data_IF_736664502276
#
_entry.id   IF_736664502276
#
_cell.length_a   1.000
_cell.length_b   1.000
_cell.length_c   1.000
_cell.angle_alpha   90.00
_cell.angle_beta   90.00
_cell.angle_gamma   90.00
#
_symmetry.space_group_name_H-M   'P 1'
#
loop_
_entity.id
_entity.type
_entity.pdbx_description
1 polymer ?
#
# COMPACT_ATOMS: atom_id res chain seq x y z
N UNK A 1 -18.78 17.58 -5.47
CA UNK A 1 -19.11 16.73 -4.62
C UNK A 1 -17.55 16.35 -4.30
N UNK A 2 -17.58 16.72 -2.35
CA UNK A 2 -16.39 16.17 -1.87
C UNK A 2 -16.90 14.49 -0.99
N UNK A 3 -15.20 13.59 -1.41
CA UNK A 3 -15.81 12.24 -1.22
C UNK A 3 -15.57 13.03 0.77
N UNK A 4 -16.26 11.97 1.57
CA UNK A 4 -16.26 11.92 3.06
C UNK A 4 -15.02 12.24 3.47
N UNK A 5 -14.19 11.12 3.00
CA UNK A 5 -12.45 11.11 3.47
C UNK A 5 -12.32 12.52 3.59
N UNK A 6 -12.23 12.70 2.55
CA UNK A 6 -11.40 14.43 2.23
C UNK A 6 -12.19 15.35 3.30
N UNK A 7 -13.48 15.30 3.89
CA UNK A 7 -14.17 15.94 4.72
C UNK A 7 -13.40 15.54 5.55
N UNK A 8 -13.12 14.84 6.47
CA UNK A 8 -12.48 14.14 7.15
C UNK A 8 -10.86 14.68 7.38
N UNK A 9 -10.65 14.74 6.05
CA UNK A 9 -8.68 15.76 6.58
C UNK A 9 -8.76 17.01 6.48
N UNK A 10 -9.66 17.64 6.27
CA UNK A 10 -10.54 19.15 6.05
C UNK A 10 -10.52 19.23 7.62
N UNK A 11 -11.48 18.80 7.82
CA UNK A 11 -11.84 18.58 9.65
C UNK A 11 -10.99 18.87 10.71
N UNK A 12 -9.88 17.70 10.40
CA UNK A 12 -8.54 16.94 11.16
C UNK A 12 -7.80 18.24 11.15
N UNK A 13 -7.40 18.82 9.96
CA UNK A 13 -7.04 19.94 10.04
C UNK A 13 -7.77 21.37 10.84
N UNK A 14 -8.71 21.88 10.61
CA UNK A 14 -9.39 22.94 10.95
C UNK A 14 -9.28 22.79 13.16
N UNK A 15 -9.92 21.34 13.19
CA UNK A 15 -9.90 20.85 14.58
C UNK A 15 -8.70 21.63 15.36
N UNK A 16 -7.43 20.79 14.88
CA UNK A 16 -5.85 21.22 15.29
C UNK A 16 -5.46 22.77 14.74
N UNK A 17 -6.38 23.47 14.76
CA UNK A 17 -5.63 25.06 14.55
C UNK A 17 -5.82 25.64 13.08
N UNK A 18 -6.34 24.78 12.27
CA UNK A 18 -6.15 24.93 10.98
C UNK A 18 -4.64 24.53 10.13
N UNK A 19 -3.66 24.56 11.20
CA UNK A 19 -2.14 24.22 10.47
C UNK A 19 -1.33 23.46 10.91
N UNK A 20 -1.14 21.94 10.00
CA UNK A 20 0.08 21.03 10.89
C UNK A 20 0.73 20.74 9.76
N UNK A 21 1.84 20.50 10.28
CA UNK A 21 3.29 19.73 9.57
C UNK A 21 2.57 18.37 8.67
N UNK A 22 2.97 17.56 7.09
CA UNK A 22 2.60 16.51 6.73
C UNK A 22 2.66 15.27 7.76
N UNK A 23 3.87 15.56 8.56
CA UNK A 23 4.39 14.67 9.45
C UNK A 23 3.01 14.38 10.75
N UNK A 24 2.73 15.73 11.57
CA UNK A 24 1.77 15.70 12.45
C UNK A 24 0.44 15.20 11.90
N UNK A 25 -0.35 15.87 10.81
CA UNK A 25 -1.10 15.31 10.08
C UNK A 25 -1.09 13.80 9.75
N UNK A 26 -0.64 13.25 9.50
CA UNK A 26 -0.32 11.93 9.12
C UNK A 26 -0.56 10.35 10.34
N UNK A 27 0.12 11.45 11.59
CA UNK A 27 0.01 10.45 12.76
C UNK A 27 -1.40 10.79 13.78
N UNK A 28 -2.23 12.60 13.46
CA UNK A 28 -3.47 12.12 14.05
C UNK A 28 -4.26 11.85 13.90
N UNK A 29 -4.28 11.68 11.57
CA UNK A 29 -5.19 11.17 10.87
C UNK A 29 -5.05 9.48 11.32
N UNK A 30 -4.09 8.76 11.56
CA UNK A 30 -3.49 7.55 12.42
C UNK A 30 -4.18 7.17 13.31
N UNK A 31 -3.83 7.72 14.50
CA UNK A 31 -4.74 8.20 15.65
C UNK A 31 -6.02 7.86 15.60
N UNK A 32 -6.76 8.85 14.93
CA UNK A 32 -7.95 9.21 14.58
C UNK A 32 -8.60 8.02 14.38
N UNK A 33 -8.31 7.40 13.07
CA UNK A 33 -8.84 6.57 12.37
C UNK A 33 -9.43 5.06 13.34
N UNK A 34 -8.32 4.37 14.21
CA UNK A 34 -8.06 3.70 14.80
C UNK A 34 -9.08 4.07 16.31
N UNK A 35 -10.09 4.66 16.45
CA UNK A 35 -11.42 5.10 16.75
C UNK A 35 -12.49 4.80 16.39
N UNK A 36 -12.36 5.01 15.05
CA UNK A 36 -13.53 4.40 14.07
C UNK A 36 -13.33 3.00 14.46
N UNK A 37 -14.96 2.28 13.70
CA UNK A 37 -15.22 0.72 13.17
C UNK A 37 -14.70 0.69 12.05
N UNK A 38 -15.21 1.40 11.03
CA UNK A 38 -14.92 1.67 9.60
C UNK A 38 -13.48 2.77 9.74
N UNK A 39 -12.77 2.28 9.68
CA UNK A 39 -11.26 3.29 9.18
C UNK A 39 -11.22 3.74 7.90
N UNK A 40 -11.36 5.02 7.68
CA UNK A 40 -11.87 6.20 6.73
C UNK A 40 -10.27 6.34 5.72
N UNK A 41 -8.93 5.86 6.65
CA UNK A 41 -7.51 5.94 5.66
C UNK A 41 -7.15 4.50 6.83
N UNK A 42 -6.02 3.82 5.70
CA UNK A 42 -5.34 2.59 5.80
C UNK A 42 -3.84 3.20 5.24
N UNK A 43 -2.94 2.69 6.52
CA UNK A 43 -1.72 3.18 6.78
C UNK A 43 -0.04 1.83 6.63
N UNK A 44 1.10 2.41 6.45
CA UNK A 44 1.95 1.29 6.25
C UNK A 44 3.07 1.58 6.70
N UNK A 45 3.43 0.82 7.59
CA UNK A 45 5.29 1.16 8.15
C UNK A 45 6.05 1.53 7.38
N UNK A 46 6.66 3.61 7.25
CA UNK A 46 7.41 4.26 6.58
C UNK A 46 8.24 4.71 7.12
N UNK A 47 8.92 5.69 6.47
CA UNK A 47 9.94 6.54 6.61
C UNK A 47 10.08 7.05 8.29
N UNK A 48 9.38 7.69 8.29
CA UNK A 48 8.84 8.56 9.92
C UNK A 48 7.28 8.02 10.83
N UNK A 49 7.44 6.07 9.96
CA UNK A 49 6.30 5.84 11.04
C UNK A 49 4.75 5.31 10.17
N UNK A 50 3.82 5.19 10.83
CA UNK A 50 2.85 5.57 9.73
C UNK A 50 2.14 6.56 8.85
N UNK A 51 1.93 5.75 7.57
CA UNK A 51 1.44 6.55 6.25
C UNK A 51 0.68 6.41 5.56
N UNK A 52 -0.11 7.36 4.92
CA UNK A 52 -1.47 6.39 4.48
C UNK A 52 -1.06 7.34 3.04
N UNK A 53 -0.80 6.49 1.61
CA UNK A 53 -0.58 7.06 0.32
C UNK A 53 -1.86 7.70 0.00
N UNK A 54 -3.52 7.35 0.34
CA UNK A 54 -4.39 7.84 -0.35
C UNK A 54 -4.60 8.90 0.91
N UNK A 55 -4.16 9.41 1.99
CA UNK A 55 -4.24 10.78 2.54
C UNK A 55 -3.16 11.36 1.58
N UNK A 56 -2.06 11.23 1.23
CA UNK A 56 -1.02 12.39 0.98
C UNK A 56 -2.04 12.46 -0.61
N UNK A 57 -2.30 11.49 -1.46
CA UNK A 57 -3.28 12.03 -2.40
C UNK A 57 -4.52 13.07 -2.61
N UNK A 58 -5.53 12.86 -1.53
CA UNK A 58 -6.50 13.68 -1.20
C UNK A 58 -5.85 14.89 -0.83
N UNK A 59 -4.55 14.89 0.10
CA UNK A 59 -4.17 16.23 0.45
C UNK A 59 -3.44 17.35 -0.72
N UNK A 60 -3.28 16.19 -2.22
CA UNK A 60 -2.68 16.91 -2.87
C UNK A 60 -4.01 17.45 -4.06
N UNK A 61 -5.21 16.94 -4.14
CA UNK A 61 -6.13 16.58 -4.39
C UNK A 61 -6.97 18.07 -3.69
N UNK A 62 -7.27 18.45 -2.00
CA UNK A 62 -7.82 19.77 -1.67
C UNK A 62 -6.54 20.32 -2.12
N UNK A 63 -5.63 20.53 -2.24
CA UNK A 63 -4.84 21.66 -3.03
C UNK A 63 -4.80 21.82 -4.15
N UNK A 64 -5.26 20.91 -5.39
CA UNK A 64 -5.72 21.33 -6.78
C UNK A 64 -7.54 22.04 -6.78
N UNK A 65 -8.30 21.30 -5.46
CA UNK A 65 -9.33 22.50 -5.47
C UNK A 65 -9.19 23.91 -4.45
N UNK A 66 -8.21 23.86 -3.91
CA UNK A 66 -8.16 25.13 -2.99
C UNK A 66 -8.65 25.60 -2.15
N UNK A 67 -8.61 24.33 -1.44
CA UNK A 67 -8.95 24.07 0.30
C UNK A 67 -7.65 24.16 1.47
N UNK A 68 -6.51 23.44 0.87
CA UNK A 68 -5.17 24.07 1.42
C UNK A 68 -4.56 24.63 0.50
N UNK A 69 -3.26 24.98 1.13
CA UNK A 69 -2.00 25.25 0.99
C UNK A 69 -0.94 24.52 1.43
N UNK A 70 -0.01 23.87 0.62
CA UNK A 70 0.78 23.39 1.06
C UNK A 70 2.40 23.76 1.12
N UNK A 71 3.00 24.50 1.86
CA UNK A 71 4.30 25.41 2.04
C UNK A 71 5.75 24.83 2.27
N UNK A 72 6.34 24.62 1.21
CA UNK A 72 7.70 23.71 1.47
C UNK A 72 8.25 24.77 2.41
N UNK A 73 8.74 23.62 3.64
CA UNK A 73 10.22 24.19 4.57
C UNK A 73 10.87 23.35 4.95
N UNK A 74 12.18 23.92 5.52
CA UNK A 74 13.43 23.26 5.65
C UNK A 74 13.49 21.77 6.24
N UNK A 75 12.40 21.47 6.98
CA UNK A 75 12.07 20.25 7.87
C UNK A 75 10.72 19.49 7.35
N UNK A 76 10.09 19.96 6.12
CA UNK A 76 9.50 19.50 5.44
C UNK A 76 8.02 19.78 5.05
N UNK A 77 6.95 19.75 4.50
CA UNK A 77 5.79 20.52 4.20
C UNK A 77 5.20 20.68 5.16
N UNK A 78 4.06 22.24 5.50
CA UNK A 78 3.70 22.47 6.16
C UNK A 78 2.05 22.77 5.43
N UNK A 79 0.62 22.39 5.98
CA UNK A 79 -0.44 22.43 5.38
C UNK A 79 -1.51 23.36 5.98
N UNK A 80 -1.48 23.47 5.30
CA UNK A 80 -2.57 24.79 5.88
C UNK A 80 -4.03 25.29 5.13
N UNK A 81 -5.11 24.87 6.20
CA UNK A 81 -6.50 25.49 5.54
C UNK A 81 -6.36 26.79 4.92
N UNK A 82 -7.14 27.20 3.64
CA UNK A 82 -7.52 27.95 3.26
C UNK A 82 -8.68 28.84 3.71
N UNK A 83 -9.00 30.05 3.50
CA UNK A 83 -10.18 30.53 4.22
C UNK A 83 -11.13 30.43 3.67
N UNK A 84 -12.05 29.39 4.17
CA UNK A 84 -13.87 28.91 3.55
C UNK A 84 -14.83 28.28 4.83
N UNK A 85 -15.75 27.86 4.70
CA UNK A 85 -16.72 27.66 5.47
C UNK A 85 -16.31 26.29 6.22
N UNK A 86 -16.76 26.22 7.75
CA UNK A 86 -15.87 25.60 8.23
C UNK A 86 -16.45 23.65 7.93
N UNK A 87 -15.86 22.88 8.06
CA UNK A 87 -15.96 21.51 7.37
C UNK A 87 -16.08 20.63 8.33
N UNK A 88 -15.94 20.97 9.32
CA UNK A 88 -16.05 20.34 11.11
C UNK A 88 -17.45 19.79 11.10
N UNK A 89 -18.84 20.93 11.15
CA UNK A 89 -20.10 20.77 11.19
C UNK A 89 -20.67 19.15 9.81
N UNK A 90 -19.65 19.40 9.24
CA UNK A 90 -20.47 18.49 8.10
C UNK A 90 -20.18 16.88 8.09
N UNK A 91 -19.62 16.64 9.26
CA UNK A 91 -18.89 15.42 9.44
C UNK A 91 -19.97 14.19 10.08
N UNK A 92 -19.50 12.94 10.31
CA UNK A 92 -20.90 12.25 11.06
C UNK A 92 -20.67 12.48 12.79
N UNK A 93 -21.66 12.77 13.42
CA UNK A 93 -21.44 13.12 14.78
C UNK A 93 -20.52 12.11 15.64
N UNK A 94 -20.53 10.76 15.13
CA UNK A 94 -19.57 10.03 15.77
C UNK A 94 -18.03 10.42 15.61
N UNK A 95 -17.80 10.80 13.89
CA UNK A 95 -16.40 11.00 13.64
C UNK A 95 -16.40 13.08 14.55
N UNK A 96 -17.23 13.57 14.44
CA UNK A 96 -17.04 14.97 15.51
C UNK A 96 -16.19 14.24 16.41
N UNK A 97 -17.16 13.35 17.34
CA UNK A 97 -16.50 13.25 18.68
C UNK A 97 -15.18 12.51 19.08
N UNK A 98 -14.95 11.43 17.67
CA UNK A 98 -13.63 10.91 18.14
C UNK A 98 -12.43 12.18 17.60
N UNK A 99 -12.96 12.99 16.53
CA UNK A 99 -11.70 13.89 16.56
C UNK A 99 -11.72 14.72 17.53
N UNK A 100 -12.93 15.21 18.21
CA UNK A 100 -12.43 15.78 19.73
C UNK A 100 -11.65 15.55 20.55
N UNK A 101 -11.91 13.51 20.96
CA UNK A 101 -11.36 13.22 21.64
C UNK A 101 -9.73 13.12 21.64
N UNK A 102 -9.86 12.99 19.63
CA UNK A 102 -8.22 12.86 19.56
C UNK A 102 -7.93 14.00 19.46
N UNK A 103 -8.02 14.83 19.14
CA UNK A 103 -7.29 16.83 19.55
C UNK A 103 -7.00 16.22 21.28
N UNK A 104 -8.35 17.08 22.48
CA UNK A 104 -7.99 16.44 23.49
C UNK A 104 -6.82 16.17 24.02
N UNK A 105 -6.75 14.35 23.61
CA UNK A 105 -5.68 13.70 23.74
C UNK A 105 -4.26 13.86 23.80
N UNK A 106 -4.25 15.12 22.52
CA UNK A 106 -2.63 14.82 21.72
C UNK A 106 -2.79 16.12 21.00
N UNK A 107 -3.22 17.30 21.73
CA UNK A 107 -2.91 18.15 20.71
C UNK A 107 -1.88 18.99 21.85
N UNK A 108 -1.27 18.67 22.96
CA UNK A 108 -0.23 19.09 23.72
C UNK A 108 1.08 18.40 23.17
N UNK A 109 1.04 17.51 22.57
CA UNK A 109 2.97 16.61 21.76
C UNK A 109 3.20 17.38 20.58
N UNK A 110 4.27 17.92 20.77
CA UNK A 110 5.28 17.93 20.30
C UNK A 110 4.67 16.87 18.55
N UNK A 111 5.17 17.12 17.40
CA UNK A 111 5.38 16.52 17.00
C UNK A 111 6.68 14.83 16.71
N UNK A 112 7.40 15.44 17.70
CA UNK A 112 9.05 14.33 18.01
C UNK A 112 7.78 13.32 19.37
N UNK A 113 7.50 13.91 19.85
CA UNK A 113 6.45 13.03 21.13
C UNK A 113 5.61 12.29 20.44
N UNK A 114 4.63 13.17 19.32
CA UNK A 114 3.59 12.43 18.44
C UNK A 114 4.16 10.98 18.26
N UNK A 115 5.32 11.23 17.17
CA UNK A 115 5.92 10.29 16.41
C UNK A 115 6.49 9.24 17.70
N UNK A 116 6.71 10.00 18.90
CA UNK A 116 7.51 8.63 19.48
C UNK A 116 6.19 7.66 20.71
N UNK A 117 5.16 8.25 20.71
CA UNK A 117 3.91 7.34 21.06
C UNK A 117 3.38 6.63 20.19
N UNK A 118 3.02 7.12 18.81
CA UNK A 118 3.01 6.30 17.39
C UNK A 118 3.96 5.16 17.89
N UNK A 119 5.33 4.79 17.71
CA UNK A 119 6.18 3.68 17.68
C UNK A 119 5.58 3.46 19.20
N UNK A 120 5.97 3.63 20.13
CA UNK A 120 5.86 2.82 21.35
C UNK A 120 4.19 1.86 21.00
N UNK A 121 3.22 2.52 21.10
CA UNK A 121 1.98 2.02 20.83
C UNK A 121 1.73 1.21 19.77
N UNK A 122 2.50 1.47 18.57
CA UNK A 122 2.13 0.89 17.34
C UNK A 122 3.54 0.16 17.09
N UNK A 123 4.50 -0.53 17.72
CA UNK A 123 5.40 -0.98 16.80
C UNK A 123 5.81 -1.29 15.66
N UNK A 124 4.75 -2.15 14.77
CA UNK A 124 4.68 -2.61 13.45
C UNK A 124 5.21 -1.19 12.45
N UNK A 125 4.54 -0.22 13.07
CA UNK A 125 4.78 1.52 11.96
C UNK A 125 5.85 1.84 11.94
N UNK A 126 6.66 1.68 13.15
CA UNK A 126 8.43 2.12 12.97
C UNK A 126 9.12 0.84 12.75
N UNK A 127 8.79 -0.11 11.92
CA UNK A 127 9.79 -0.60 11.18
C UNK A 127 10.21 -0.26 10.11
N UNK A 128 10.05 0.92 9.50
CA UNK A 128 10.83 1.12 8.11
C UNK A 128 11.26 2.49 9.10
N UNK A 129 11.15 3.27 9.90
CA UNK A 129 11.73 4.60 10.45
C UNK A 129 13.31 4.72 10.26
N UNK A 130 13.10 5.96 9.49
CA UNK A 130 14.36 5.91 9.60
C UNK A 130 15.09 6.78 10.83
N UNK A 131 14.00 7.38 11.30
CA UNK A 131 14.83 8.24 12.77
C UNK A 131 14.63 6.96 13.89
N UNK A 132 13.54 6.31 14.12
CA UNK A 132 13.43 5.63 15.08
C UNK A 132 14.62 4.99 16.02
N UNK A 133 16.04 4.89 15.68
CA UNK A 133 17.30 5.45 16.69
C UNK A 133 17.33 6.07 17.81
N UNK A 134 16.69 7.75 16.93
CA UNK A 134 17.26 8.76 17.46
C UNK A 134 15.81 8.97 18.43
N UNK A 135 14.85 8.42 18.33
CA UNK A 135 13.60 8.66 19.47
C UNK A 135 13.31 7.25 20.38
N UNK A 136 13.91 6.09 20.50
CA UNK A 136 13.35 5.11 21.07
C UNK A 136 14.46 4.68 21.39
N UNK A 137 14.57 4.25 22.98
CA UNK A 137 15.33 3.38 23.95
C UNK A 137 15.93 2.08 23.22
N UNK A 138 16.71 1.32 23.67
CA UNK A 138 17.40 0.10 22.88
C UNK A 138 16.09 -0.94 23.40
N UNK A 139 15.20 -0.91 24.64
CA UNK A 139 14.43 -1.99 24.92
C UNK A 139 13.25 -1.47 24.04
N UNK A 140 12.81 -0.33 23.73
CA UNK A 140 11.79 0.01 22.70
C UNK A 140 12.37 -0.35 21.35
N UNK A 141 13.25 -0.43 20.67
CA UNK A 141 14.12 -0.61 19.65
C UNK A 141 13.66 -2.24 19.51
N UNK A 142 14.00 -3.31 20.31
CA UNK A 142 14.08 -4.50 20.40
C UNK A 142 12.78 -4.79 19.99
N UNK A 143 11.66 -4.06 20.42
CA UNK A 143 10.27 -4.47 20.54
C UNK A 143 9.66 -3.74 19.20
N UNK A 144 10.44 -2.93 18.54
CA UNK A 144 10.37 -2.87 17.07
C UNK A 144 10.68 -3.51 15.94
N UNK A 145 12.06 -4.26 16.72
CA UNK A 145 12.74 -5.08 15.61
C UNK A 145 11.95 -6.56 15.88
N UNK A 146 11.05 -7.04 16.82
CA UNK A 146 10.72 -8.02 17.00
C UNK A 146 8.95 -8.03 16.00
N UNK A 147 8.80 -6.98 15.97
CA UNK A 147 7.66 -6.79 14.00
C UNK A 147 7.98 -6.74 13.15
N UNK A 148 9.57 -7.11 12.77
CA UNK A 148 9.64 -7.42 11.43
C UNK A 148 9.40 -9.16 11.58
N UNK A 149 8.76 -9.55 10.12
CA UNK A 149 8.48 -10.82 9.68
C UNK A 149 10.21 -10.96 9.07
N UNK A 150 10.96 -12.47 9.01
CA UNK A 150 11.80 -12.78 8.89
C UNK A 150 11.59 -13.27 8.34
N UNK A 151 11.47 -14.33 7.20
CA UNK A 151 11.24 -15.65 6.62
C UNK A 151 12.52 -15.90 5.78
N UNK A 152 12.93 -17.20 5.65
CA UNK A 152 14.19 -17.32 4.89
C UNK A 152 14.26 -18.77 4.07
N UNK A 153 12.84 -19.23 4.07
CA UNK A 153 12.33 -20.11 3.36
C UNK A 153 12.34 -19.39 1.48
N UNK A 154 12.45 -20.29 0.38
CA UNK A 154 11.89 -19.84 -0.82
C UNK A 154 10.33 -19.81 -0.57
N UNK A 155 9.63 -18.94 -1.45
CA UNK A 155 7.87 -18.49 -1.55
C UNK A 155 7.86 -17.52 -2.51
N UNK A 156 6.86 -18.63 -3.29
CA UNK A 156 6.52 -18.34 -4.32
C UNK A 156 4.69 -17.54 -4.13
N UNK A 157 4.63 -15.93 -4.51
CA UNK A 157 2.96 -15.51 -3.78
C UNK A 157 1.99 -15.73 -5.11
N UNK A 158 0.81 -15.27 -4.99
CA UNK A 158 -0.01 -14.65 -5.70
C UNK A 158 -0.70 -14.03 -5.15
N UNK A 159 -0.89 -12.36 -5.70
CA UNK A 159 -1.90 -11.78 -5.04
C UNK A 159 -2.25 -10.42 -5.94
N UNK A 160 -3.66 -10.81 -5.79
CA UNK A 160 -4.42 -9.81 -6.62
C UNK A 160 -5.02 -8.50 -5.72
N UNK A 161 -4.84 -7.03 -6.63
CA UNK A 161 -5.28 -6.06 -5.75
C UNK A 161 -6.99 -5.39 -5.96
N UNK A 162 -7.79 -6.12 -6.35
CA UNK A 162 -9.59 -5.94 -7.02
C UNK A 162 -9.96 -5.57 -4.89
N UNK A 163 -10.77 -4.76 -5.16
CA UNK A 163 -11.37 -4.81 -3.53
C UNK A 163 -10.51 -4.15 -2.51
N UNK A 164 -9.06 -4.13 -2.87
CA UNK A 164 -8.41 -3.49 -1.25
C UNK A 164 -7.57 -2.25 -1.66
N UNK A 165 -7.23 -1.56 -0.50
CA UNK A 165 -6.48 0.06 -0.88
C UNK A 165 -5.30 -0.33 -1.15
N UNK A 166 -4.20 0.42 -1.37
CA UNK A 166 -2.66 0.57 -1.75
C UNK A 166 -1.93 -0.02 -0.43
N UNK A 167 -2.32 0.13 0.57
CA UNK A 167 -2.17 0.41 1.79
C UNK A 167 -1.99 -1.23 2.58
N UNK A 168 -3.72 -1.39 2.20
CA UNK A 168 -3.46 -2.94 2.46
C UNK A 168 -2.95 -4.20 1.80
N UNK A 169 -2.82 -3.79 0.39
CA UNK A 169 -1.85 -4.53 -0.26
C UNK A 169 -0.02 -4.58 -0.10
N UNK A 170 0.18 -3.19 0.10
CA UNK A 170 1.65 -3.04 0.96
C UNK A 170 1.78 -4.31 2.41
N UNK A 171 0.79 -4.13 2.92
CA UNK A 171 1.03 -4.26 4.35
C UNK A 171 0.64 -5.53 4.25
N UNK A 172 0.15 -7.11 3.55
CA UNK A 172 0.07 -7.86 2.82
C UNK A 172 1.48 -8.28 2.51
N UNK A 173 2.01 -7.56 1.79
CA UNK A 173 3.27 -8.07 1.35
C UNK A 173 4.53 -8.29 2.17
N UNK A 174 4.41 -7.09 3.28
CA UNK A 174 5.50 -6.99 4.62
C UNK A 174 4.84 -7.95 5.37
N UNK A 175 3.88 -8.43 5.77
CA UNK A 175 3.39 -9.30 6.64
C UNK A 175 3.95 -10.35 6.37
N UNK A 176 3.87 -10.77 4.60
CA UNK A 176 4.38 -12.20 4.16
C UNK A 176 6.03 -12.16 3.49
N UNK A 177 7.04 -11.12 4.30
CA UNK A 177 8.10 -10.48 3.92
C UNK A 177 8.42 -11.47 2.69
N UNK A 178 7.53 -10.36 1.60
CA UNK A 178 8.18 -10.56 0.35
C UNK A 178 9.53 -9.27 -0.01
N UNK A 179 10.16 -9.85 -0.97
CA UNK A 179 11.09 -9.08 -0.94
C UNK A 179 11.26 -8.76 -2.65
N UNK A 180 10.63 -9.36 -3.63
CA UNK A 180 10.02 -9.00 -5.01
C UNK A 180 8.75 -8.99 -5.40
N UNK A 181 7.92 -8.05 -5.89
CA UNK A 181 6.87 -7.97 -6.15
C UNK A 181 7.01 -7.98 -8.10
N UNK A 182 7.09 -9.00 -8.74
CA UNK A 182 7.27 -9.29 -10.32
C UNK A 182 5.70 -9.07 -10.53
N UNK A 183 5.60 -7.55 -11.54
CA UNK A 183 3.92 -7.41 -12.14
C UNK A 183 4.24 -8.09 -13.45
N UNK A 184 3.34 -9.07 -13.62
CA UNK A 184 2.52 -10.15 -15.12
C UNK A 184 2.01 -9.40 -16.12
N UNK A 185 1.53 -7.74 -15.96
CA UNK A 185 0.08 -7.10 -16.45
C UNK A 185 1.16 -6.83 -17.70
N UNK A 186 0.47 -6.90 -18.80
CA UNK A 186 0.71 -6.47 -20.34
C UNK A 186 1.08 -5.12 -20.44
N UNK A 187 0.15 -4.27 -19.95
CA UNK A 187 0.18 -3.03 -19.43
C UNK A 187 -0.37 -2.88 -17.90
N UNK A 188 0.69 -2.47 -17.67
CA UNK A 188 0.21 -1.94 -15.84
C UNK A 188 0.15 -0.59 -15.54
N UNK A 189 -1.41 -0.90 -16.02
CA UNK A 189 -1.76 0.68 -15.94
C UNK A 189 -3.39 0.09 -14.77
N UNK A 190 -3.84 1.18 -14.40
CA UNK A 190 -4.79 1.17 -13.15
C UNK A 190 -5.56 2.09 -13.21
N UNK A 191 -6.73 2.27 -13.17
CA UNK A 191 -7.71 2.98 -12.70
C UNK A 191 -7.98 3.31 -10.95
N UNK A 192 -7.57 2.16 -10.50
CA UNK A 192 -7.60 1.92 -9.03
C UNK A 192 -6.37 2.54 -8.51
N UNK A 193 -6.57 3.92 -7.82
CA UNK A 193 -5.02 4.56 -7.31
C UNK A 193 -4.14 3.74 -6.29
N UNK A 194 -2.83 4.08 -6.80
CA UNK A 194 -1.88 3.37 -6.11
C UNK A 194 -1.41 1.96 -7.25
N UNK A 195 -1.97 1.53 -8.36
CA UNK A 195 -1.97 0.25 -8.78
C UNK A 195 -1.70 0.77 -10.19
N UNK A 196 -1.31 1.72 -10.59
CA UNK A 196 -0.14 2.32 -11.62
C UNK A 196 1.01 1.62 -11.72
N UNK A 197 1.90 1.36 -12.57
CA UNK A 197 3.47 0.50 -12.66
C UNK A 197 4.26 1.92 -11.99
N UNK A 198 3.88 3.05 -11.74
CA UNK A 198 4.78 3.80 -11.13
C UNK A 198 4.66 4.50 -10.10
N UNK A 199 3.38 4.11 -9.57
CA UNK A 199 2.80 4.36 -8.16
C UNK A 199 3.21 3.27 -7.68
N UNK A 200 2.48 2.15 -7.87
CA UNK A 200 3.37 0.61 -7.22
C UNK A 200 4.33 0.44 -7.03
N UNK A 201 5.59 0.95 -7.93
CA UNK A 201 7.10 0.92 -7.59
C UNK A 201 7.58 1.25 -6.43
N UNK A 202 7.14 2.79 -6.53
CA UNK A 202 7.24 4.18 -5.60
C UNK A 202 7.15 3.42 -4.13
N UNK A 203 5.74 2.46 -4.23
CA UNK A 203 5.18 2.14 -2.83
C UNK A 203 5.83 0.89 -2.61
N UNK A 204 5.94 0.16 -2.83
CA UNK A 204 7.05 -0.83 -3.09
C UNK A 204 8.42 -0.98 -2.53
N UNK A 205 9.08 -0.07 -2.98
CA UNK A 205 10.36 0.82 -3.06
C UNK A 205 10.74 1.25 -1.69
N UNK A 206 9.72 1.84 -1.48
CA UNK A 206 9.67 2.78 -0.35
C UNK A 206 9.51 2.30 0.83
N UNK A 207 9.20 1.01 1.09
CA UNK A 207 9.10 -0.23 2.08
C UNK A 207 10.38 -1.54 1.75
N UNK A 208 11.19 -1.24 1.15
CA UNK A 208 12.00 -1.90 0.84
C UNK A 208 11.81 -3.42 0.02
N UNK A 209 10.89 -3.21 -1.08
CA UNK A 209 10.32 -4.23 -1.64
C UNK A 209 10.78 -4.15 -3.13
N UNK A 210 11.32 -4.75 -4.06
CA UNK A 210 11.89 -4.86 -5.42
C UNK A 210 10.79 -4.86 -5.93
N UNK A 211 10.55 -3.72 -7.32
CA UNK A 211 9.32 -4.04 -8.43
C UNK A 211 9.88 -4.63 -9.53
N UNK A 212 9.58 -5.40 -10.16
CA UNK A 212 10.37 -5.72 -11.26
C UNK A 212 8.65 -6.50 -12.44
N UNK A 213 8.81 -5.49 -13.54
CA UNK A 213 7.81 -6.07 -14.46
C UNK A 213 8.03 -6.79 -15.64
N UNK A 214 7.00 -7.79 -16.06
CA UNK A 214 7.36 -8.63 -16.64
C UNK A 214 6.31 -8.60 -17.98
N UNK A 215 5.94 -7.46 -18.40
CA UNK A 215 4.89 -7.64 -19.44
C UNK A 215 4.64 -8.46 -20.44
N UNK A 216 5.78 -9.44 -20.67
CA UNK A 216 5.85 -10.42 -21.71
C UNK A 216 4.89 -11.52 -21.63
N UNK A 217 4.72 -12.04 -20.23
CA UNK A 217 4.08 -12.73 -19.61
C UNK A 217 2.69 -12.22 -19.63
N UNK A 218 1.81 -11.10 -20.20
CA UNK A 218 1.09 -10.39 -19.76
C UNK A 218 -0.16 -10.79 -21.11
N UNK A 219 -1.09 -10.87 -20.58
CA UNK A 219 -2.07 -11.17 -21.86
C UNK A 219 -2.97 -9.67 -22.04
N UNK A 220 -2.40 -9.60 -23.31
CA UNK A 220 -3.28 -8.03 -24.42
C UNK A 220 -4.14 -7.98 -23.81
N UNK A 221 -4.24 -6.57 -24.46
CA UNK A 221 -5.92 -6.27 -23.62
C UNK A 221 -7.00 -6.30 -24.28
N UNK A 222 -6.84 -6.39 -25.70
CA UNK A 222 -7.70 -6.49 -26.38
C UNK A 222 -8.39 -7.91 -26.46
N UNK A 223 -7.77 -9.03 -26.19
CA UNK A 223 -8.27 -10.25 -25.82
C UNK A 223 -8.86 -10.20 -24.86
N UNK A 224 -8.50 -9.35 -23.47
CA UNK A 224 -9.66 -9.53 -22.20
C UNK A 224 -11.31 -8.64 -22.83
N UNK A 225 -11.24 -7.92 -24.13
CA UNK A 225 -12.52 -7.06 -23.75
C UNK A 225 -13.79 -7.99 -24.29
N UNK A 226 -13.69 -9.07 -24.81
CA UNK A 226 -15.13 -9.90 -25.17
C UNK A 226 -14.82 -11.42 -24.28
N UNK A 227 -14.87 -11.21 -23.05
CA UNK A 227 -14.87 -12.01 -21.94
C UNK A 227 -16.50 -12.14 -20.86
N UNK A 228 -17.29 -12.77 -21.97
CA UNK A 228 -19.01 -12.46 -20.77
C UNK A 228 -19.00 -13.56 -20.20
N UNK A 229 -18.26 -15.07 -20.06
CA UNK A 229 -19.09 -16.19 -19.73
C UNK A 229 -17.45 -17.11 -19.22
N UNK A 230 -17.58 -18.00 -18.07
CA UNK A 230 -16.44 -18.53 -17.83
C UNK A 230 -15.37 -19.69 -19.08
N UNK A 231 -16.32 -20.06 -20.19
CA UNK A 231 -15.60 -20.51 -21.22
C UNK A 231 -15.37 -19.78 -21.71
N UNK A 232 -15.00 -18.32 -21.94
CA UNK A 232 -14.47 -17.65 -22.24
C UNK A 232 -13.27 -17.58 -21.97
N UNK A 233 -13.24 -17.94 -20.54
CA UNK A 233 -11.46 -17.29 -19.73
C UNK A 233 -11.21 -18.50 -20.13
N UNK A 234 -11.26 -19.83 -20.15
CA UNK A 234 -10.66 -21.42 -20.50
C UNK A 234 -10.27 -21.17 -21.66
N UNK A 235 -10.92 -20.62 -22.45
CA UNK A 235 -10.65 -20.75 -24.10
C UNK A 235 -9.26 -19.89 -24.24
N UNK A 236 -9.42 -18.37 -23.63
CA UNK A 236 -8.25 -17.70 -23.44
C UNK A 236 -7.37 -18.24 -22.88
N UNK A 237 -7.65 -18.88 -21.73
CA UNK A 237 -5.90 -19.25 -20.95
C UNK A 237 -5.55 -19.91 -21.62
N UNK A 238 -6.46 -21.32 -22.81
CA UNK A 238 -5.54 -22.31 -22.99
C UNK A 238 -4.70 -21.98 -24.24
N UNK A 239 -5.72 -21.02 -24.76
CA UNK A 239 -4.36 -20.15 -26.06
C UNK A 239 -3.40 -19.52 -25.47
N UNK A 240 -3.55 -18.59 -24.69
CA UNK A 240 -2.11 -18.53 -23.24
C UNK A 240 -1.21 -19.25 -23.17
N UNK A 241 -1.89 -20.28 -22.63
CA UNK A 241 -1.35 -21.34 -22.59
C UNK A 241 -0.24 -21.89 -23.69
N UNK A 242 -0.68 -22.45 -24.70
CA UNK A 242 -0.43 -22.84 -25.83
C UNK A 242 0.88 -22.15 -26.72
N UNK A 243 0.42 -20.70 -26.72
CA UNK A 243 0.96 -19.78 -27.61
C UNK A 243 2.28 -19.01 -26.12
N UNK A 244 1.60 -17.78 -25.85
CA UNK A 244 2.41 -16.69 -24.79
C UNK A 244 3.68 -18.08 -23.67
N UNK A 245 2.92 -19.06 -23.02
CA UNK A 245 3.48 -19.66 -22.39
C UNK A 245 4.91 -20.28 -22.77
N UNK A 246 4.35 -20.99 -23.82
CA UNK A 246 5.37 -22.14 -24.35
C UNK A 246 6.73 -21.12 -25.29
N UNK A 247 6.24 -19.75 -26.07
CA UNK A 247 6.86 -19.26 -26.56
C UNK A 247 8.10 -18.21 -25.95
N UNK A 248 7.40 -17.88 -24.64
CA UNK A 248 8.12 -16.63 -23.57
C UNK A 248 8.99 -17.52 -22.10
N UNK A 249 8.98 -18.79 -22.29
CA UNK A 249 9.77 -19.36 -21.38
C UNK A 249 10.65 -18.89 -20.66
N UNK A 250 11.69 -17.75 -21.54
CA UNK A 250 12.90 -16.70 -21.33
C UNK A 250 12.64 -16.31 -19.88
N UNK A 251 11.75 -15.78 -19.52
CA UNK A 251 10.78 -14.84 -18.57
C UNK A 251 9.74 -15.47 -17.59
N UNK A 252 9.87 -17.23 -17.56
CA UNK A 252 9.22 -18.08 -17.06
C UNK A 252 10.78 -18.33 -16.32
N UNK A 253 11.80 -18.55 -16.82
CA UNK A 253 13.17 -19.22 -16.10
C UNK A 253 13.77 -17.93 -15.28
N UNK A 254 13.09 -16.71 -15.97
CA UNK A 254 13.65 -15.04 -15.08
C UNK A 254 13.01 -15.43 -13.90
N UNK A 255 12.09 -15.27 -14.30
CA UNK A 255 10.88 -15.41 -12.38
C UNK A 255 11.36 -16.71 -11.78
N UNK A 256 11.89 -17.58 -12.09
CA UNK A 256 12.24 -18.87 -11.35
C UNK A 256 13.59 -18.44 -10.87
N UNK A 257 14.78 -17.97 -11.15
CA UNK A 257 15.62 -17.65 -11.15
C UNK A 257 16.08 -15.85 -10.01
N UNK A 258 14.52 -15.61 -10.35
CA UNK A 258 14.35 -14.03 -9.16
C UNK A 258 13.69 -15.10 -7.67
N UNK A 259 12.91 -15.81 -7.75
CA UNK A 259 12.93 -16.91 -6.49
C UNK A 259 13.99 -17.52 -6.09
N UNK A 260 14.80 -18.00 -6.52
CA UNK A 260 16.04 -18.79 -6.13
C UNK A 260 17.09 -17.85 -5.06
N UNK A 261 16.97 -16.73 -6.49
CA UNK A 261 18.09 -15.31 -5.65
C UNK A 261 17.44 -14.47 -4.66
N UNK A 262 16.28 -14.11 -4.68
CA UNK A 262 15.69 -13.40 -3.54
C UNK A 262 14.74 -14.02 -2.83
N UNK A 263 15.04 -15.16 -2.73
CA UNK A 263 13.66 -16.41 -2.18
C UNK A 263 11.89 -15.91 -1.82
N UNK A 264 11.47 -14.66 -2.00
CA UNK A 264 10.21 -14.75 -1.80
C UNK A 264 9.80 -13.53 -2.55
N UNK A 265 8.72 -14.03 -3.30
CA UNK A 265 8.83 -13.06 -4.81
C UNK A 265 7.03 -13.62 -4.87
N UNK A 266 6.33 -12.20 -4.58
CA UNK A 266 5.34 -12.45 -5.19
C UNK A 266 4.88 -11.95 -6.48
N UNK A 267 3.59 -12.75 -7.22
CA UNK A 267 3.70 -11.91 -8.45
C UNK A 267 1.97 -11.59 -8.54
N UNK A 268 1.73 -10.12 -9.48
CA UNK A 268 0.41 -9.37 -9.23
C UNK A 268 -0.23 -9.61 -10.66
N UNK A 269 -1.57 -9.21 -10.17
CA UNK A 269 -2.18 -8.96 -11.34
C UNK A 269 -3.30 -8.42 -10.73
N UNK A 270 -4.80 -7.74 -11.54
CA UNK A 270 -6.04 -7.10 -10.75
C UNK A 270 -6.47 -7.94 -10.30
N UNK A 271 -6.89 -8.97 -10.64
CA UNK A 271 -8.36 -10.52 -10.33
C UNK A 271 -7.69 -10.60 -8.61
N UNK A 272 -8.95 -10.60 -7.90
CA UNK A 272 -8.99 -11.15 -6.51
C UNK A 272 -8.79 -12.75 -6.27
N UNK A 273 -9.52 -13.08 -7.51
CA UNK A 273 -9.85 -14.95 -7.34
C UNK A 273 -8.53 -15.13 -8.67
N UNK A 274 -7.63 -16.31 -7.84
CA UNK A 274 -7.01 -16.50 -8.29
C UNK A 274 -7.42 -17.16 -9.97
N UNK A 275 -8.52 -18.39 -9.93
CA UNK A 275 -8.88 -19.01 -10.73
C UNK A 275 -9.27 -18.20 -12.47
N UNK A 276 -9.71 -17.11 -12.09
CA UNK A 276 -9.96 -15.69 -13.12
C UNK A 276 -8.35 -15.03 -13.47
N UNK A 277 -7.55 -15.42 -13.10
CA UNK A 277 -6.39 -14.82 -13.27
C UNK A 277 -4.84 -15.26 -14.27
N UNK A 278 -5.06 -14.96 -15.17
CA UNK A 278 -3.53 -15.29 -16.21
C UNK A 278 -2.20 -15.80 -14.90
N UNK A 279 -2.21 -14.92 -14.14
CA UNK A 279 -1.09 -15.74 -13.34
C UNK A 279 -1.36 -16.82 -12.43
N UNK A 280 -2.16 -17.45 -13.05
CA UNK A 280 -2.18 -19.10 -12.06
C UNK A 280 -1.93 -19.74 -13.12
N UNK A 281 -1.76 -19.62 -14.17
CA UNK A 281 -1.68 -20.42 -15.45
C UNK A 281 0.43 -20.48 -15.30
N UNK A 282 0.46 -18.74 -15.19
CA UNK A 282 2.01 -19.16 -14.89
C UNK A 282 2.78 -19.44 -13.97
N UNK A 283 1.59 -19.38 -12.36
CA UNK A 283 2.40 -20.12 -11.24
C UNK A 283 2.51 -21.74 -11.50
N UNK A 284 1.28 -22.59 -12.16
CA UNK A 284 0.96 -23.83 -12.10
C UNK A 284 2.54 -24.34 -13.39
N UNK A 285 2.60 -23.21 -14.62
CA UNK A 285 4.02 -23.64 -14.95
C UNK A 285 5.73 -23.34 -14.14
N UNK A 286 5.64 -22.73 -13.45
CA UNK A 286 6.79 -22.47 -12.29
C UNK A 286 6.58 -23.59 -11.69
N UNK A 287 5.31 -24.02 -10.80
CA UNK A 287 5.38 -25.11 -9.93
C UNK A 287 5.94 -26.62 -10.46
N UNK A 288 5.75 -26.56 -11.78
CA UNK A 288 5.53 -27.87 -12.37
C UNK A 288 7.41 -27.67 -13.28
N UNK A 289 8.20 -26.77 -12.85
CA UNK A 289 9.57 -26.83 -13.52
C UNK A 289 10.50 -27.92 -12.64
N UNK A 290 11.64 -28.53 -13.39
CA UNK A 290 12.10 -29.86 -12.28
C UNK A 290 12.82 -28.98 -11.53
N UNK A 291 13.35 -29.37 -10.22
CA UNK A 291 14.16 -29.09 -8.97
C UNK A 291 13.54 -27.83 -8.30
N UNK A 292 12.47 -27.55 -8.26
CA UNK A 292 11.95 -27.05 -7.40
C UNK A 292 11.93 -26.84 -6.23
N UNK A 293 12.73 -25.58 -4.92
CA UNK A 293 12.75 -25.70 -3.55
C UNK A 293 11.98 -24.44 -3.05
N UNK A 294 10.84 -24.13 -3.82
CA UNK A 294 10.27 -23.26 -3.23
C UNK A 294 8.49 -23.83 -2.97
N UNK A 295 7.77 -23.41 -1.96
CA UNK A 295 6.31 -23.39 -2.17
C UNK A 295 5.36 -22.59 -2.58
N UNK A 296 4.35 -22.72 -2.78
CA UNK A 296 3.38 -21.84 -3.20
C UNK A 296 2.53 -21.43 -2.70
N UNK A 297 1.75 -20.10 -1.80
CA UNK A 297 0.78 -19.32 -1.17
C UNK A 297 -0.09 -18.08 -1.67
N UNK A 298 -1.27 -18.18 -1.98
CA UNK A 298 -1.50 -17.10 -1.94
C UNK A 298 -1.89 -16.43 -0.78
N UNK A 299 -2.31 -14.84 -1.28
CA UNK A 299 -2.16 -13.75 -0.22
C UNK A 299 -3.53 -12.75 0.08
#
# INVERSE_FOLDING_TARGET
MLYYRRKILLALLETFGGQLTAKSLQKYLFLFTRNQEIPSFDFIPYKYGCFSYQANQDILTMQKYGYIEIIEKANGRLISLQQGNPIFPLLMESDQIKLKETKNRFEHFTQTELIRFTYQKYPYYAINSSIAQDLLTVTELKIVEQQRVKKSEQQLFSIGYEGISLETYINKLIQNDVHVLCDVRKNAFSQKYGFSKNQLQKACEGVGIQYVHIPELGIESDKRQTLNSQKDYDILFEQYEHTTLKEKKEYIFKIKHIIETEKRVALTCFEKDPVQCHRTRIIKVLMNLPEIKYSYKTL
#
